data_IF_739498621954
#
_entry.id   IF_739498621954
#
_cell.length_a   1.000
_cell.length_b   1.000
_cell.length_c   1.000
_cell.angle_alpha   90.00
_cell.angle_beta   90.00
_cell.angle_gamma   90.00
#
_symmetry.space_group_name_H-M   'P 1'
#
loop_
_entity.id
_entity.type
_entity.pdbx_description
1 polymer ?
#
# COMPACT_ATOMS: atom_id res chain seq x y z
N UNK A 1 13.68 -4.75 -23.55
CA UNK A 1 12.82 -3.86 -22.99
C UNK A 1 12.74 -4.39 -21.47
N UNK A 2 13.03 -5.40 -20.89
CA UNK A 2 12.84 -5.51 -19.55
C UNK A 2 14.46 -4.39 -18.56
N UNK A 3 15.45 -4.53 -19.37
CA UNK A 3 16.63 -3.63 -18.38
C UNK A 3 15.64 -2.20 -18.71
N UNK A 4 15.11 -1.52 -19.20
CA UNK A 4 14.55 0.27 -19.43
C UNK A 4 13.80 -0.44 -18.17
N UNK A 5 12.78 -0.91 -18.39
CA UNK A 5 11.54 -0.93 -16.90
C UNK A 5 12.31 -1.54 -15.70
N UNK A 6 13.51 -2.19 -15.63
CA UNK A 6 14.28 -2.09 -14.03
C UNK A 6 14.50 -0.99 -13.74
N UNK A 7 15.31 0.02 -14.94
CA UNK A 7 15.79 1.36 -14.30
C UNK A 7 14.44 2.28 -13.84
N UNK A 8 13.19 2.22 -14.74
CA UNK A 8 12.70 3.13 -14.35
C UNK A 8 12.04 2.82 -13.33
N UNK A 9 11.89 1.41 -12.58
CA UNK A 9 11.40 0.77 -10.89
C UNK A 9 13.06 1.75 -10.10
N UNK A 10 14.18 1.56 -10.52
CA UNK A 10 15.49 1.64 -9.61
C UNK A 10 15.14 3.69 -9.56
N UNK A 11 14.49 4.20 -10.54
CA UNK A 11 14.67 5.74 -10.07
C UNK A 11 13.55 6.24 -9.36
N UNK A 12 12.60 5.46 -9.08
CA UNK A 12 11.38 5.37 -7.92
C UNK A 12 11.82 5.00 -6.68
N UNK A 13 12.06 3.58 -6.42
CA UNK A 13 12.59 3.18 -4.96
C UNK A 13 14.10 3.91 -4.92
N UNK A 14 14.41 4.49 -4.09
CA UNK A 14 15.41 4.92 -3.35
C UNK A 14 16.30 4.27 -2.68
N UNK A 15 16.60 2.31 -3.23
CA UNK A 15 17.63 1.87 -2.28
C UNK A 15 18.51 1.73 -3.58
N UNK A 16 19.74 1.79 -2.92
CA UNK A 16 21.15 1.80 -3.12
C UNK A 16 21.64 0.87 -3.36
N UNK A 17 21.17 0.63 -5.08
CA UNK A 17 22.45 0.31 -5.99
C UNK A 17 23.43 1.01 -7.30
N UNK A 18 24.22 0.95 -7.03
CA UNK A 18 24.97 1.78 -7.79
C UNK A 18 24.94 1.58 -9.26
N UNK A 19 23.79 2.24 -9.52
CA UNK A 19 23.64 2.55 -11.13
C UNK A 19 24.07 3.28 -11.83
N UNK A 20 25.23 2.91 -13.13
CA UNK A 20 25.76 4.17 -13.48
C UNK A 20 24.91 5.75 -13.86
N UNK A 21 25.64 6.35 -13.77
CA UNK A 21 24.74 8.00 -13.91
C UNK A 21 24.89 8.11 -15.45
N UNK A 22 24.99 7.80 -15.93
CA UNK A 22 24.67 7.88 -18.36
C UNK A 22 24.03 7.10 -18.25
N UNK A 23 23.25 5.83 -17.38
CA UNK A 23 21.68 5.16 -17.74
C UNK A 23 20.75 5.49 -17.65
N UNK A 24 20.54 6.72 -16.49
CA UNK A 24 20.05 7.10 -16.02
C UNK A 24 19.43 8.43 -17.03
N UNK A 25 20.63 9.15 -17.03
CA UNK A 25 20.60 10.82 -17.75
C UNK A 25 19.49 10.51 -19.37
N UNK A 26 19.75 9.48 -19.96
CA UNK A 26 19.47 9.00 -21.27
C UNK A 26 17.52 8.67 -21.31
N UNK A 27 17.37 7.40 -20.15
CA UNK A 27 15.66 7.54 -19.40
C UNK A 27 15.40 8.57 -19.37
N UNK A 28 15.86 9.66 -18.31
CA UNK A 28 14.88 11.09 -17.88
C UNK A 28 14.89 11.64 -19.25
N UNK A 29 15.86 11.68 -19.72
CA UNK A 29 15.38 12.58 -21.18
C UNK A 29 14.50 12.66 -22.23
N UNK A 30 14.41 10.97 -22.23
CA UNK A 30 13.14 10.17 -22.55
C UNK A 30 11.85 10.83 -22.37
N UNK A 31 11.26 10.23 -21.27
CA UNK A 31 10.26 10.62 -20.12
C UNK A 31 10.62 12.16 -20.96
N UNK A 32 11.44 13.46 -20.47
CA UNK A 32 11.20 14.70 -20.09
C UNK A 32 10.77 15.21 -21.67
N UNK A 33 11.44 14.49 -22.87
CA UNK A 33 10.91 14.65 -24.25
C UNK A 33 9.53 14.41 -24.65
N UNK A 34 8.95 13.32 -24.05
CA UNK A 34 7.60 13.01 -24.23
C UNK A 34 6.75 13.51 -22.60
N UNK A 35 6.68 14.49 -21.90
CA UNK A 35 6.17 15.13 -20.84
C UNK A 35 5.88 13.99 -20.07
N UNK A 36 6.40 12.91 -19.67
CA UNK A 36 5.70 11.68 -18.46
C UNK A 36 6.67 11.60 -17.64
N UNK A 37 5.92 11.91 -16.66
CA UNK A 37 5.84 11.56 -15.42
C UNK A 37 6.69 10.32 -15.09
N UNK A 38 7.44 9.55 -14.14
CA UNK A 38 7.67 8.60 -13.58
C UNK A 38 6.89 7.67 -13.10
N UNK A 39 6.02 8.09 -12.58
CA UNK A 39 5.25 7.42 -11.64
C UNK A 39 3.75 7.54 -12.69
N UNK A 40 3.47 8.28 -13.74
CA UNK A 40 2.77 8.03 -14.17
C UNK A 40 2.86 6.48 -15.25
N UNK A 41 4.09 6.54 -16.20
CA UNK A 41 4.54 5.13 -16.47
C UNK A 41 4.53 4.06 -15.78
N UNK A 42 4.91 4.05 -14.71
CA UNK A 42 5.15 3.19 -13.29
C UNK A 42 3.06 2.72 -12.92
N UNK A 43 2.36 3.65 -13.19
CA UNK A 43 1.09 3.30 -13.06
C UNK A 43 0.58 2.62 -14.05
N UNK A 44 0.68 3.18 -15.45
CA UNK A 44 0.85 2.60 -16.62
C UNK A 44 1.37 1.04 -16.75
N UNK A 45 2.19 0.73 -16.67
CA UNK A 45 3.08 -0.60 -16.48
C UNK A 45 2.35 -1.36 -15.16
N UNK A 46 1.71 -0.93 -14.55
CA UNK A 46 1.23 -1.96 -13.70
C UNK A 46 -0.13 -2.67 -13.75
N UNK A 47 -0.15 -3.81 -13.45
CA UNK A 47 -1.40 -4.46 -13.53
C UNK A 47 -2.74 -3.75 -12.53
N UNK A 48 -3.42 -3.49 -13.52
CA UNK A 48 -4.69 -3.19 -13.05
C UNK A 48 -5.49 -4.26 -11.71
N UNK A 49 -6.26 -3.34 -11.05
CA UNK A 49 -6.97 -4.16 -10.31
C UNK A 49 -8.40 -4.97 -10.88
N UNK A 50 -8.59 -4.90 -12.28
CA UNK A 50 -9.63 -5.28 -12.51
C UNK A 50 -8.92 -6.87 -12.99
N UNK A 51 -7.71 -6.94 -13.76
CA UNK A 51 -7.10 -7.63 -14.28
C UNK A 51 -6.45 -9.15 -13.10
N UNK A 52 -6.01 -7.95 -12.30
CA UNK A 52 -5.79 -8.97 -10.82
C UNK A 52 -6.68 -9.29 -9.73
N UNK A 53 -8.18 -8.96 -9.99
CA UNK A 53 -8.66 -9.11 -9.11
C UNK A 53 -9.92 -9.94 -9.68
N UNK A 54 -10.20 -11.05 -9.80
CA UNK A 54 -11.06 -11.83 -10.62
C UNK A 54 -12.69 -11.65 -10.18
N UNK A 55 -12.44 -12.23 -8.69
CA UNK A 55 -13.81 -12.01 -7.31
C UNK A 55 -13.51 -11.38 -6.30
N UNK A 56 -14.48 -10.97 -5.90
CA UNK A 56 -14.62 -9.83 -4.24
C UNK A 56 -15.96 -10.57 -3.81
N UNK A 57 -15.31 -11.03 -2.30
CA UNK A 57 -16.52 -10.64 -1.52
C UNK A 57 -16.17 -10.14 -0.31
N UNK A 58 -17.22 -9.36 0.59
CA UNK A 58 -16.97 -8.80 1.50
C UNK A 58 -18.07 -9.25 2.48
N UNK A 59 -18.04 -9.97 3.89
CA UNK A 59 -19.26 -10.05 4.72
C UNK A 59 -20.36 -11.31 4.14
N UNK A 60 -19.44 -11.75 3.31
CA UNK A 60 -20.07 -13.29 2.38
C UNK A 60 -20.58 -12.52 1.43
N UNK A 61 -21.12 -11.17 0.97
CA UNK A 61 -21.75 -10.82 -0.30
C UNK A 61 -20.75 -10.72 -1.24
N UNK A 62 -21.11 -11.10 -2.31
CA UNK A 62 -20.42 -10.68 -3.77
C UNK A 62 -20.07 -9.36 -3.92
N UNK A 63 -19.34 -8.97 -3.80
CA UNK A 63 -18.93 -7.24 -4.58
C UNK A 63 -18.44 -7.11 -6.06
N UNK A 64 -18.26 -6.15 -6.45
CA UNK A 64 -17.65 -5.63 -7.87
C UNK A 64 -15.99 -5.32 -7.41
N UNK A 65 -15.10 -5.45 -7.22
CA UNK A 65 -14.22 -5.55 -7.03
C UNK A 65 -13.35 -3.85 -6.92
N UNK A 66 -14.12 -3.01 -8.17
CA UNK A 66 -13.63 -1.63 -8.56
C UNK A 66 -14.21 -1.23 -7.33
N UNK A 67 -15.15 -1.69 -6.92
CA UNK A 67 -15.88 -0.33 -6.19
C UNK A 67 -15.92 -1.06 -4.21
N UNK A 68 -14.61 -1.83 -3.88
CA UNK A 68 -14.30 -2.16 -2.63
C UNK A 68 -12.87 -1.90 -2.45
N UNK A 69 -12.11 -2.05 -3.45
CA UNK A 69 -10.83 -1.64 -3.79
C UNK A 69 -10.20 -0.37 -4.72
N UNK A 70 -9.50 0.31 -4.32
CA UNK A 70 -8.43 1.11 -5.09
C UNK A 70 -7.37 0.99 -5.28
N UNK A 71 -6.96 1.64 -6.45
CA UNK A 71 -5.12 1.39 -6.94
C UNK A 71 -4.54 2.50 -5.95
N UNK A 72 -3.29 2.33 -5.34
CA UNK A 72 -2.74 3.02 -4.78
C UNK A 72 -1.23 3.39 -4.92
N UNK A 73 -0.49 4.39 -4.88
CA UNK A 73 0.94 3.69 -4.50
C UNK A 73 1.29 3.48 -3.77
N UNK A 74 2.49 2.66 -3.62
CA UNK A 74 3.33 2.15 -2.38
C UNK A 74 4.61 2.34 -2.35
N UNK A 75 5.71 1.75 -1.50
CA UNK A 75 7.25 1.21 -1.51
C UNK A 75 7.27 0.28 -3.13
N UNK A 76 6.45 -0.96 -3.27
CA UNK A 76 6.78 -1.66 -4.32
C UNK A 76 6.18 -1.76 -5.48
N UNK A 77 5.50 0.01 -5.56
CA UNK A 77 5.18 -0.14 -7.47
C UNK A 77 2.93 0.30 -6.88
N UNK A 78 2.54 0.25 -7.74
CA UNK A 78 1.50 0.23 -7.44
C UNK A 78 0.36 -0.72 -7.23
N UNK A 79 -0.62 -0.82 -6.10
CA UNK A 79 -0.79 -1.93 -5.56
C UNK A 79 -2.46 -1.60 -5.29
N UNK A 80 -3.31 -2.57 -5.53
CA UNK A 80 -4.85 -2.99 -4.73
C UNK A 80 -5.08 -2.83 -3.71
N UNK A 81 -5.69 -1.99 -3.13
CA UNK A 81 -5.72 -1.44 -1.43
C UNK A 81 -7.54 -1.80 -1.27
N UNK A 82 -7.95 -2.40 -0.35
CA UNK A 82 -9.36 -2.50 0.63
C UNK A 82 -9.02 -1.60 1.46
N UNK A 83 -9.74 -0.86 2.24
CA UNK A 83 -10.05 0.08 3.31
C UNK A 83 -8.90 0.82 3.57
N UNK A 84 -8.29 1.87 2.48
CA UNK A 84 -7.16 2.79 2.88
C UNK A 84 -7.60 3.80 2.82
N UNK A 85 -7.00 4.61 3.65
CA UNK A 85 -7.38 5.93 3.89
C UNK A 85 -6.34 6.91 4.79
N UNK A 86 -4.89 6.18 4.11
CA UNK A 86 -3.75 7.13 4.70
C UNK A 86 -3.47 8.55 4.03
N UNK A 87 -4.18 8.40 2.73
CA UNK A 87 -3.54 9.87 2.12
C UNK A 87 -4.75 10.79 1.83
N UNK A 88 -4.65 12.58 2.37
CA UNK A 88 -5.21 12.97 2.26
C UNK A 88 -5.73 13.37 0.90
N UNK A 89 -4.72 13.65 -0.40
CA UNK A 89 -4.77 14.16 -1.08
C UNK A 89 -4.14 13.34 -1.89
N UNK A 90 -4.90 12.39 -2.53
CA UNK A 90 -3.79 11.17 -3.64
C UNK A 90 -3.47 11.83 -5.10
N UNK A 91 -2.55 11.74 -5.25
CA UNK A 91 -1.49 12.04 -6.05
C UNK A 91 -1.99 12.35 -7.43
N UNK A 92 -3.29 11.34 -7.67
CA UNK A 92 -3.72 10.82 -8.84
C UNK A 92 -5.11 11.31 -9.38
N UNK A 93 -5.83 12.83 -9.04
CA UNK A 93 -7.37 13.23 -8.92
C UNK A 93 -8.11 12.63 -10.41
N UNK A 94 -7.49 11.71 -11.26
CA UNK A 94 -8.47 11.45 -12.44
C UNK A 94 -9.03 10.18 -12.31
N UNK A 95 -8.68 9.41 -11.05
CA UNK A 95 -8.59 8.02 -10.84
C UNK A 95 -9.49 7.92 -9.94
N UNK A 96 -9.59 8.44 -8.44
CA UNK A 96 -10.21 8.49 -7.12
C UNK A 96 -11.34 8.96 -7.67
N UNK A 97 -11.58 9.78 -8.47
CA UNK A 97 -12.61 10.51 -8.90
C UNK A 97 -13.91 10.31 -9.68
N UNK A 98 -14.54 8.96 -9.76
CA UNK A 98 -15.66 8.42 -10.08
C UNK A 98 -15.84 6.90 -8.81
N UNK A 99 -15.82 7.53 -7.67
CA UNK A 99 -16.31 6.45 -6.79
C UNK A 99 -16.97 7.46 -5.66
N UNK A 100 -16.77 8.62 -6.03
CA UNK A 100 -17.59 10.13 -4.90
C UNK A 100 -19.06 9.51 -4.37
N UNK A 101 -19.43 8.55 -4.53
CA UNK A 101 -20.74 8.65 -4.11
C UNK A 101 -21.15 7.13 -3.55
N UNK A 102 -19.65 6.24 -3.02
CA UNK A 102 -19.83 5.17 -2.56
C UNK A 102 -18.94 4.63 -1.65
N UNK A 103 -17.79 5.17 -1.78
CA UNK A 103 -16.56 5.29 -0.58
C UNK A 103 -16.82 5.08 0.76
N UNK A 104 -17.00 4.36 1.85
CA UNK A 104 -17.22 5.29 3.43
C UNK A 104 -16.78 6.03 3.39
N UNK A 105 -17.21 6.93 4.55
CA UNK A 105 -16.20 7.92 4.65
C UNK A 105 -15.22 7.25 6.02
N UNK A 106 -15.47 6.01 6.64
CA UNK A 106 -14.83 5.52 7.70
C UNK A 106 -14.11 4.66 7.68
N UNK A 107 -13.24 3.87 7.88
CA UNK A 107 -12.86 2.31 7.65
C UNK A 107 -14.22 1.30 7.50
N UNK A 108 -14.31 0.65 7.10
CA UNK A 108 -14.93 -0.78 7.22
C UNK A 108 -14.17 -1.75 8.13
N UNK A 109 -15.42 -2.14 9.25
CA UNK A 109 -14.84 -3.01 10.48
C UNK A 109 -15.70 -4.49 10.13
N UNK A 110 -15.13 -5.76 10.83
CA UNK A 110 -16.17 -6.62 11.11
C UNK A 110 -17.14 -6.75 12.64
N UNK A 111 -17.60 -7.76 12.39
CA UNK A 111 -18.81 -7.49 13.31
C UNK A 111 -18.47 -8.50 14.17
N UNK A 112 -18.14 -9.73 13.52
CA UNK A 112 -17.72 -11.46 14.49
C UNK A 112 -16.86 -11.68 12.95
N UNK A 113 -15.61 -12.69 13.61
CA UNK A 113 -15.22 -13.59 13.20
C UNK A 113 -15.13 -14.91 12.26
N UNK A 114 -14.59 -15.10 11.54
CA UNK A 114 -14.57 -16.31 10.75
C UNK A 114 -14.42 -15.84 9.43
N UNK A 115 -14.06 -16.63 8.19
CA UNK A 115 -13.52 -16.47 7.07
C UNK A 115 -14.98 -16.12 6.00
N UNK A 116 -16.88 -16.16 6.38
CA UNK A 116 -17.20 -15.41 6.03
C UNK A 116 -17.62 -14.21 6.41
N UNK A 117 -17.25 -13.54 7.34
CA UNK A 117 -17.58 -12.43 7.60
C UNK A 117 -16.43 -11.44 7.37
N UNK A 118 -15.36 -12.11 6.73
CA UNK A 118 -13.59 -11.18 6.17
C UNK A 118 -14.01 -10.64 5.11
N UNK A 119 -12.73 -10.29 4.44
CA UNK A 119 -12.24 -10.43 2.94
C UNK A 119 -12.12 -11.51 2.32
N UNK A 120 -13.23 -11.74 1.23
CA UNK A 120 -12.75 -12.82 0.01
C UNK A 120 -12.22 -12.60 -1.16
N UNK A 121 -11.06 -12.61 -1.49
CA UNK A 121 -10.87 -12.71 -3.06
C UNK A 121 -10.45 -13.74 -3.79
N UNK A 122 -10.88 -13.37 -5.30
CA UNK A 122 -10.10 -14.43 -6.31
C UNK A 122 -8.93 -13.79 -6.96
N UNK A 123 -7.75 -14.21 -6.71
CA UNK A 123 -6.74 -13.32 -7.66
C UNK A 123 -6.37 -14.55 -9.07
N UNK A 124 -6.10 -13.54 -10.16
CA UNK A 124 -5.28 -13.86 -11.40
C UNK A 124 -4.05 -13.42 -10.96
N UNK A 125 -3.27 -14.53 -11.23
CA UNK A 125 -1.58 -14.36 -11.98
C UNK A 125 -1.58 -14.94 -13.35
N UNK A 126 -0.70 -14.21 -13.85
CA UNK A 126 0.05 -14.04 -15.42
C UNK A 126 1.76 -13.79 -14.71
N UNK A 127 1.82 -15.36 -14.74
CA UNK A 127 3.44 -15.30 -14.82
C UNK A 127 3.99 -15.14 -16.10
N UNK A 128 3.63 -14.73 -17.01
CA UNK A 128 4.42 -14.38 -18.03
C UNK A 128 4.67 -12.81 -18.41
N UNK A 129 3.50 -12.46 -17.47
CA UNK A 129 3.76 -10.73 -17.53
C UNK A 129 4.84 -9.93 -16.29
N UNK A 130 5.49 -11.21 -15.62
CA UNK A 130 6.51 -10.52 -14.68
C UNK A 130 7.75 -10.55 -15.28
N UNK A 131 7.65 -8.89 -15.62
CA UNK A 131 8.94 -8.22 -15.96
C UNK A 131 10.25 -8.40 -14.82
N UNK A 132 9.92 -7.62 -13.60
CA UNK A 132 10.56 -7.47 -12.80
C UNK A 132 9.64 -7.62 -11.25
N UNK A 133 10.23 -8.27 -10.71
CA UNK A 133 10.14 -9.01 -9.28
C UNK A 133 11.02 -8.94 -7.88
N UNK A 134 10.86 -7.99 -6.96
CA UNK A 134 11.56 -7.57 -5.87
C UNK A 134 11.94 -8.83 -4.65
N UNK A 135 10.62 -10.04 -5.00
CA UNK A 135 11.24 -11.72 -4.87
C UNK A 135 11.41 -12.67 -5.71
N UNK A 136 11.77 -13.24 -5.80
CA UNK A 136 12.37 -14.12 -6.65
C UNK A 136 10.77 -15.66 -6.66
N UNK A 137 9.79 -15.39 -6.55
CA UNK A 137 8.42 -16.30 -6.51
C UNK A 137 7.19 -15.84 -7.14
N UNK A 138 6.29 -17.08 -7.62
CA UNK A 138 5.16 -16.70 -8.33
C UNK A 138 4.01 -16.91 -7.12
N UNK A 139 3.35 -15.84 -7.20
CA UNK A 139 2.23 -15.43 -6.47
C UNK A 139 1.65 -14.12 -6.08
N UNK A 140 1.09 -13.52 -5.65
CA UNK A 140 0.73 -12.49 -4.56
C UNK A 140 1.61 -11.74 -3.49
N UNK A 141 2.08 -10.83 -2.94
CA UNK A 141 2.18 -10.34 -1.99
C UNK A 141 1.32 -8.99 -1.23
N UNK A 142 0.68 -9.53 0.05
CA UNK A 142 -0.03 -9.11 0.76
C UNK A 142 0.09 -8.31 1.65
N UNK A 143 0.20 -6.98 1.43
CA UNK A 143 0.39 -6.06 2.68
C UNK A 143 -0.76 -6.05 3.77
N UNK A 144 0.01 -6.25 5.03
CA UNK A 144 -1.29 -5.95 6.27
C UNK A 144 -0.82 -4.56 6.97
N UNK A 145 -1.55 -3.81 6.93
CA UNK A 145 -1.23 -2.45 7.74
C UNK A 145 -2.86 -1.82 8.20
N UNK A 146 -2.91 -0.84 9.26
CA UNK A 146 -3.90 -0.08 9.14
C UNK A 146 -3.92 1.07 8.09
N UNK A 147 -5.34 0.64 8.35
CA UNK A 147 -5.64 2.07 7.44
C UNK A 147 -5.55 3.35 6.84
N UNK A 148 -4.85 4.16 7.98
CA UNK A 148 -4.18 5.29 8.03
C UNK A 148 -2.71 4.93 7.69
N UNK A 149 -1.97 3.84 7.78
CA UNK A 149 -0.58 3.52 7.24
C UNK A 149 -0.42 3.97 6.07
N UNK A 150 0.66 4.34 5.70
CA UNK A 150 1.02 4.25 3.99
C UNK A 150 1.76 2.94 3.85
N UNK A 151 1.71 2.11 3.31
CA UNK A 151 2.43 0.53 2.89
C UNK A 151 3.78 0.75 2.23
N UNK A 152 4.86 1.35 3.26
CA UNK A 152 6.10 1.52 2.83
C UNK A 152 6.26 0.14 3.49
N UNK A 153 7.78 -0.56 3.01
CA UNK A 153 8.65 -1.91 3.06
C UNK A 153 8.52 -1.98 4.37
N UNK A 154 8.33 -1.11 5.46
CA UNK A 154 8.32 -2.29 7.42
C UNK A 154 7.00 -2.60 7.34
N UNK A 155 5.73 -2.44 6.35
CA UNK A 155 4.61 -3.24 6.80
C UNK A 155 4.47 -4.51 6.69
N UNK A 156 4.06 -5.65 7.60
CA UNK A 156 3.83 -6.89 7.55
C UNK A 156 3.28 -7.32 5.58
N UNK A 157 4.30 -8.22 5.24
CA UNK A 157 4.04 -8.24 4.02
C UNK A 157 4.01 -10.36 4.22
N UNK A 158 2.66 -10.94 3.37
CA UNK A 158 1.82 -12.19 3.44
C UNK A 158 2.57 -12.32 1.72
N UNK A 159 3.34 -13.61 1.70
CA UNK A 159 3.64 -14.53 0.55
C UNK A 159 2.40 -15.29 0.57
N UNK A 160 1.50 -15.56 -0.86
CA UNK A 160 0.61 -16.23 -1.32
C UNK A 160 0.68 -17.10 -2.37
N UNK A 161 0.65 -18.48 -1.85
CA UNK A 161 1.01 -19.44 -2.80
C UNK A 161 -0.10 -19.63 -3.94
N UNK A 162 0.12 -19.58 -5.66
CA UNK A 162 -0.74 -19.56 -6.54
C UNK A 162 -1.53 -20.94 -6.78
N UNK A 163 -3.05 -21.20 -6.93
CA UNK A 163 -3.51 -22.38 -7.35
C UNK A 163 -3.71 -23.03 -5.94
N UNK A 164 -3.92 -22.25 -4.93
CA UNK A 164 -3.97 -22.60 -3.20
C UNK A 164 -5.16 -21.69 -2.69
N UNK A 165 -6.02 -21.77 -1.75
CA UNK A 165 -6.62 -21.50 -0.78
C UNK A 165 -5.74 -21.16 0.52
N UNK A 166 -5.55 -20.07 0.54
CA UNK A 166 -4.76 -19.02 1.66
C UNK A 166 -5.65 -18.41 2.61
N UNK A 167 -5.79 -19.04 3.23
CA UNK A 167 -6.02 -18.55 4.61
C UNK A 167 -5.70 -17.31 5.49
N UNK A 168 -6.07 -16.07 5.73
CA UNK A 168 -4.71 -15.40 6.58
C UNK A 168 -5.99 -14.78 7.49
N UNK A 169 -5.77 -15.25 8.55
CA UNK A 169 -6.50 -14.76 10.08
C UNK A 169 -5.57 -13.28 11.04
N UNK A 170 -6.24 -12.32 11.13
CA UNK A 170 -5.38 -11.06 11.67
C UNK A 170 -5.88 -11.13 13.11
N UNK A 171 -4.91 -11.06 13.82
CA UNK A 171 -5.49 -10.74 15.70
C UNK A 171 -4.80 -9.39 15.07
N UNK A 172 -5.57 -8.30 16.14
CA UNK A 172 -5.29 -6.98 15.95
C UNK A 172 -4.85 -6.78 17.66
N UNK A 173 -4.04 -5.89 17.88
CA UNK A 173 -3.57 -5.83 19.30
C UNK A 173 -3.16 -4.16 19.28
N UNK A 174 -4.24 -3.88 20.33
CA UNK A 174 -4.23 -1.79 20.62
C UNK A 174 -3.80 -1.67 21.90
N UNK A 175 -3.10 -1.06 21.34
CA UNK A 175 -2.35 0.25 22.19
C UNK A 175 -3.40 1.56 22.67
N UNK A 176 -3.70 1.87 23.99
CA UNK A 176 -5.10 2.96 23.90
C UNK A 176 -4.01 3.41 25.21
N UNK A 177 -4.55 5.37 25.06
CA UNK A 177 -3.95 6.03 26.05
C UNK A 177 -5.14 6.43 26.86
N UNK A 178 -4.59 6.39 28.39
CA UNK A 178 -5.93 6.81 29.20
C UNK A 178 -6.11 8.47 29.14
N UNK A 179 -7.21 8.67 30.02
CA UNK A 179 -7.61 10.12 29.15
C UNK A 179 -6.58 11.62 30.03
N UNK A 180 -5.81 11.15 31.22
CA UNK A 180 -5.22 11.95 31.73
C UNK A 180 -3.65 12.24 31.71
N UNK A 181 -3.21 11.12 30.68
CA UNK A 181 -2.35 11.26 29.56
C UNK A 181 -2.40 12.02 27.95
N UNK A 182 -4.00 11.69 27.59
CA UNK A 182 -4.15 13.11 26.31
C UNK A 182 -4.25 14.20 26.54
N UNK A 183 -4.70 14.93 28.40
CA UNK A 183 -4.70 16.20 28.86
C UNK A 183 -3.15 16.64 28.77
N UNK A 184 -2.06 15.68 29.04
CA UNK A 184 -0.53 16.06 29.11
C UNK A 184 0.29 16.57 27.68
N UNK A 185 0.74 18.07 28.18
CA UNK A 185 1.60 18.55 27.27
C UNK A 185 2.10 17.70 26.45
N UNK A 186 2.59 17.79 25.00
CA UNK A 186 3.46 17.04 24.04
C UNK A 186 4.66 16.60 24.31
N UNK A 187 5.44 17.91 25.04
CA UNK A 187 6.43 17.39 25.38
C UNK A 187 6.81 16.51 26.95
N UNK A 188 5.84 16.46 27.69
CA UNK A 188 5.77 15.65 28.79
C UNK A 188 5.68 14.39 28.85
N UNK A 189 4.77 13.58 27.70
CA UNK A 189 4.69 12.44 27.60
C UNK A 189 5.33 12.12 26.07
N UNK A 190 6.35 12.83 25.55
CA UNK A 190 7.15 12.51 24.14
C UNK A 190 6.56 11.43 23.33
N UNK A 191 5.04 11.54 23.18
CA UNK A 191 4.44 10.91 21.71
C UNK A 191 3.32 11.30 21.33
N UNK A 192 2.76 11.68 20.28
CA UNK A 192 2.03 12.44 19.65
C UNK A 192 0.68 11.26 19.08
N UNK A 193 -0.40 12.16 19.22
CA UNK A 193 -1.62 11.13 19.07
C UNK A 193 -2.12 11.81 17.29
N UNK A 194 -3.04 11.05 17.20
CA UNK A 194 -3.29 11.40 15.68
C UNK A 194 -3.64 12.38 14.90
N UNK A 195 -4.33 13.29 15.75
CA UNK A 195 -4.70 14.40 14.94
C UNK A 195 -4.31 15.74 15.56
N UNK A 196 -2.66 15.84 16.21
CA UNK A 196 -2.06 16.66 16.82
C UNK A 196 -0.98 17.47 15.90
N UNK A 197 -0.98 17.00 15.09
CA UNK A 197 0.33 17.05 14.23
C UNK A 197 -0.31 16.99 12.61
N UNK A 198 -0.34 17.97 12.02
CA UNK A 198 -0.80 17.58 10.29
C UNK A 198 0.08 17.29 9.63
N UNK A 199 0.16 15.96 8.73
CA UNK A 199 1.28 15.79 7.64
C UNK A 199 0.61 16.22 6.52
N UNK A 200 1.49 17.11 5.67
CA UNK A 200 0.75 17.43 4.40
C UNK A 200 -0.03 16.67 3.40
N UNK A 201 0.40 15.17 3.55
CA UNK A 201 0.55 14.14 2.48
C UNK A 201 -0.80 12.92 2.99
N UNK A 202 -0.85 13.42 4.51
CA UNK A 202 -1.56 12.18 5.12
C UNK A 202 -2.76 12.78 5.76
N UNK A 203 -3.64 12.03 5.99
CA UNK A 203 -5.07 11.97 6.87
C UNK A 203 -4.61 12.77 8.83
N UNK A 204 -3.71 11.37 8.98
CA UNK A 204 -3.21 12.15 10.54
C UNK A 204 -2.10 12.02 10.58
N UNK A 205 -1.27 12.10 11.84
CA UNK A 205 -0.16 11.51 12.48
C UNK A 205 -0.14 9.78 12.93
N UNK A 206 0.73 9.57 12.26
CA UNK A 206 1.50 8.29 12.94
C UNK A 206 3.05 8.27 12.61
N UNK A 207 3.81 7.32 13.70
CA UNK A 207 5.28 7.59 13.32
C UNK A 207 5.17 7.06 11.81
N UNK A 208 4.93 6.20 11.65
CA UNK A 208 5.36 5.33 10.60
C UNK A 208 5.33 6.29 9.18
N UNK A 209 4.03 7.05 8.78
CA UNK A 209 3.68 8.52 8.25
C UNK A 209 4.22 9.56 7.98
N UNK A 210 5.02 9.59 9.41
CA UNK A 210 6.32 10.89 9.78
C UNK A 210 7.83 10.86 8.83
N UNK A 211 8.14 9.21 8.99
CA UNK A 211 8.90 8.72 8.67
C UNK A 211 9.11 8.75 7.18
N UNK A 212 8.03 8.32 6.29
CA UNK A 212 7.80 8.31 5.30
C UNK A 212 8.01 9.73 4.63
N UNK A 213 7.11 10.90 5.14
CA UNK A 213 7.04 11.91 4.44
C UNK A 213 8.28 12.75 4.61
N UNK A 214 9.43 12.43 5.61
CA UNK A 214 10.80 12.54 6.19
C UNK A 214 11.42 12.09 5.25
N UNK A 215 11.05 11.04 4.70
CA UNK A 215 12.07 10.05 3.24
C UNK A 215 11.84 10.96 2.02
N UNK A 216 10.53 11.21 1.87
CA UNK A 216 10.07 12.11 0.72
C UNK A 216 10.88 13.18 0.71
N UNK A 217 10.59 13.99 1.68
CA UNK A 217 11.55 15.65 1.71
C UNK A 217 13.21 14.96 1.93
N UNK A 218 13.53 14.48 2.62
CA UNK A 218 14.95 14.21 2.65
C UNK A 218 15.67 13.78 1.19
N UNK A 219 14.64 13.16 0.64
CA UNK A 219 15.28 12.78 -0.90
C UNK A 219 14.47 14.28 -1.94
N UNK A 220 14.39 15.05 -1.72
CA UNK A 220 14.21 16.45 -2.07
C UNK A 220 15.41 17.39 -1.59
N UNK A 221 15.89 16.89 -0.59
CA UNK A 221 16.72 17.91 0.41
C UNK A 221 18.44 17.58 -0.25
N UNK A 222 18.35 15.74 -0.56
CA UNK A 222 19.53 15.36 -0.22
C UNK A 222 20.30 15.64 -2.19
N UNK A 223 19.46 15.99 -2.73
CA UNK A 223 19.60 16.53 -4.20
C UNK A 223 19.88 18.31 -4.48
N UNK A 224 19.91 18.42 -3.24
CA UNK A 224 20.22 20.08 -2.68
C UNK A 224 21.32 20.57 -1.43
N UNK A 225 21.47 19.81 -1.08
CA UNK A 225 22.90 20.01 0.13
C UNK A 225 22.78 18.58 1.40
N UNK A 226 23.86 18.81 1.77
CA UNK A 226 24.14 17.89 3.06
C UNK A 226 23.11 18.49 3.87
N UNK A 227 22.37 17.66 4.56
CA UNK A 227 21.46 17.74 5.63
C UNK A 227 21.79 16.97 6.37
N UNK A 228 22.14 16.89 7.91
CA UNK A 228 21.83 15.67 8.61
C UNK A 228 20.22 15.59 8.95
N UNK A 229 20.18 14.48 8.54
CA UNK A 229 18.29 14.83 8.53
C UNK A 229 17.61 14.13 9.75
N UNK A 230 18.17 14.67 10.45
CA UNK A 230 17.37 15.08 12.03
C UNK A 230 15.82 14.45 11.74
N UNK A 231 15.33 13.90 11.10
CA UNK A 231 14.02 13.16 11.46
C UNK A 231 13.07 13.76 12.59
N UNK A 232 12.67 14.48 12.71
CA UNK A 232 11.51 14.39 14.23
C UNK A 232 10.29 14.22 14.46
N UNK A 233 10.62 13.11 14.06
CA UNK A 233 9.25 11.99 14.60
C UNK A 233 9.03 11.31 16.23
N UNK A 234 7.77 12.04 16.99
CA UNK A 234 7.58 11.16 18.24
C UNK A 234 6.96 9.42 17.80
N UNK A 235 7.19 8.67 18.67
CA UNK A 235 6.36 7.76 18.81
C UNK A 235 4.91 8.37 19.01
N UNK A 236 4.14 7.12 18.35
CA UNK A 236 2.64 6.96 18.33
C UNK A 236 2.10 6.94 20.08
N UNK A 237 1.27 7.86 20.47
CA UNK A 237 0.74 7.29 21.95
C UNK A 237 -0.61 6.56 21.86
N UNK A 238 -1.09 6.02 20.70
CA UNK A 238 -2.32 5.13 20.08
C UNK A 238 -1.69 4.91 18.99
N UNK A 239 -1.87 2.67 18.95
CA UNK A 239 -1.51 2.66 18.25
C UNK A 239 -2.37 1.03 17.96
N UNK A 240 -2.20 0.29 16.58
CA UNK A 240 -3.27 -0.69 16.49
C UNK A 240 -2.00 -1.42 15.46
N UNK A 241 -1.76 -2.95 16.34
CA UNK A 241 -0.40 -4.00 15.46
C UNK A 241 -1.83 -4.91 14.69
N UNK A 242 -1.07 -5.40 13.84
CA UNK A 242 -2.34 -6.23 12.88
C UNK A 242 -1.09 -7.39 12.79
N UNK A 243 -1.49 -8.53 13.52
CA UNK A 243 -0.44 -9.67 13.84
C UNK A 243 -1.27 -10.63 12.92
N UNK A 244 -1.36 -11.00 11.46
CA UNK A 244 -1.01 -12.20 10.39
C UNK A 244 -0.69 -13.90 10.58
N UNK A 245 -1.58 -14.57 11.08
CA UNK A 245 -1.59 -16.01 10.64
C UNK A 245 -1.71 -16.65 9.37
N UNK A 246 -1.77 -17.51 9.31
CA UNK A 246 -1.40 -17.86 7.44
C UNK A 246 -1.50 -19.34 7.71
N UNK A 247 -2.59 -19.95 6.99
CA UNK A 247 -2.62 -21.19 6.59
C UNK A 247 -3.17 -21.68 5.02
N UNK A 248 -2.80 -22.38 4.35
CA UNK A 248 -2.72 -23.03 3.13
C UNK A 248 -3.35 -24.13 2.79
N UNK A 249 -4.67 -24.14 2.15
CA UNK A 249 -5.32 -25.52 1.47
C UNK A 249 -5.78 -25.65 -0.16
N UNK A 250 -6.03 -26.64 -0.57
CA UNK A 250 -6.81 -27.16 -1.68
C UNK A 250 -7.56 -25.90 -2.13
N UNK A 251 -7.44 -25.45 -3.47
CA UNK A 251 -8.39 -24.63 -3.96
C UNK A 251 -9.66 -25.52 -4.31
N UNK A 252 -10.66 -25.52 -3.91
CA UNK A 252 -12.33 -25.90 -4.27
C UNK A 252 -12.69 -25.78 -5.16
N UNK A 253 -13.41 -26.14 -6.16
CA UNK A 253 -13.78 -26.09 -7.44
C UNK A 253 -15.19 -24.77 -7.21
N UNK A 254 -15.65 -24.70 -6.32
CA UNK A 254 -16.41 -23.45 -5.51
C UNK A 254 -16.63 -22.34 -5.40
N UNK A 255 -14.44 -22.04 -5.52
CA UNK A 255 -14.52 -20.86 -5.14
C UNK A 255 -13.22 -20.38 -6.43
N UNK A 256 -13.35 -21.35 -7.50
CA UNK A 256 -12.06 -21.13 -8.07
C UNK A 256 -13.13 -20.27 -9.67
N UNK A 257 -14.65 -20.77 -9.59
CA UNK A 257 -15.08 -20.19 -10.64
C UNK A 257 -15.73 -18.97 -10.47
N UNK A 258 -15.28 -17.79 -11.46
CA UNK A 258 -15.86 -16.41 -11.75
C UNK A 258 -16.91 -16.44 -12.26
N UNK A 259 -18.70 -16.39 -11.79
CA UNK A 259 -19.76 -16.45 -12.26
C UNK A 259 -20.33 -16.10 -13.58
N UNK A 260 -19.21 -14.60 -13.38
CA UNK A 260 -19.42 -13.97 -14.29
C UNK A 260 -18.93 -13.53 -15.74
N UNK A 261 -17.91 -14.41 -15.97
CA UNK A 261 -17.11 -15.15 -17.41
C UNK A 261 -17.87 -16.17 -17.94
N UNK A 262 -19.18 -15.82 -18.02
CA UNK A 262 -20.14 -16.70 -19.98
C UNK A 262 -19.48 -15.58 -20.66
#
# INVERSE_FOLDING_TARGET
>A
MALNLRLLYQLVQTEALSIPHQIFSKLQSILDNKKLKPLDVLRYLAPTCEESLQRCRWKGEEKRCDIIFQMIPTSQGFCCAFNYFAMRNPIYPGFYRNLSYKSPKLPRRVSACGYQTGLEILLSNDPNNYFLTGIPSIGHSVLIHNSYYFPASSVQTVLTENRLLNHIDIVPSLTYSTNSLKELDIEKRNCLLFNERKLPNFEGYTYHNCIVESMIHGSVELAQKNVENKCNCLPDCEYVEYIAQTSSGRLMSQYATNPNNL
#
